data_IF_614909191354
#
_entry.id   IF_614909191354
#
_cell.length_a   1.000
_cell.length_b   1.000
_cell.length_c   1.000
_cell.angle_alpha   90.00
_cell.angle_beta   90.00
_cell.angle_gamma   90.00
#
_symmetry.space_group_name_H-M   'P 1'
#
loop_
_entity.id
_entity.type
_entity.pdbx_description
1 polymer ?
#
# COMPACT_ATOMS: atom_id res chain seq x y z
N UNK A 1 -2.33 17.01 -11.49
CA UNK A 1 -2.44 17.14 -10.25
C UNK A 1 -2.31 16.30 -9.35
N UNK A 2 -0.89 15.26 -10.00
CA UNK A 2 -0.62 14.01 -9.54
C UNK A 2 0.54 13.25 -9.14
N UNK A 3 1.66 14.93 -9.89
CA UNK A 3 2.83 14.24 -9.47
C UNK A 3 3.21 13.74 -7.76
N UNK A 4 2.93 14.88 -6.89
CA UNK A 4 3.40 14.65 -5.38
C UNK A 4 3.07 12.95 -5.17
N UNK A 5 1.71 12.84 -5.52
CA UNK A 5 1.16 11.46 -5.06
C UNK A 5 1.82 10.27 -5.70
N UNK A 6 2.51 10.24 -6.81
CA UNK A 6 2.81 9.25 -7.46
C UNK A 6 4.65 9.35 -7.03
N UNK A 7 5.36 10.71 -6.49
CA UNK A 7 6.19 10.65 -6.04
C UNK A 7 6.59 10.27 -4.82
N UNK A 8 5.62 10.43 -3.90
CA UNK A 8 5.52 10.20 -2.24
C UNK A 8 5.17 8.45 -2.76
N UNK A 9 4.61 7.97 -3.30
CA UNK A 9 4.20 6.49 -3.07
C UNK A 9 5.46 5.79 -3.89
N UNK A 10 5.74 6.12 -5.10
CA UNK A 10 7.01 5.24 -5.96
C UNK A 10 8.27 5.46 -5.52
N UNK A 11 8.98 6.48 -5.65
CA UNK A 11 9.85 6.89 -5.15
C UNK A 11 10.67 7.54 -4.21
N UNK A 12 9.63 7.49 -2.74
CA UNK A 12 10.16 8.11 -2.02
C UNK A 12 10.62 7.03 -0.89
N UNK A 13 11.70 6.09 0.02
CA UNK A 13 11.46 5.59 0.63
C UNK A 13 11.54 6.12 1.99
N UNK A 14 11.23 4.65 2.75
CA UNK A 14 11.01 5.62 4.32
C UNK A 14 11.62 4.80 5.30
N UNK A 15 12.21 5.50 6.33
CA UNK A 15 13.14 4.14 7.28
C UNK A 15 11.76 3.09 8.38
N UNK A 16 10.57 4.06 8.10
CA UNK A 16 9.64 2.62 9.20
C UNK A 16 9.50 2.05 8.08
N UNK A 17 9.52 1.40 7.14
CA UNK A 17 9.22 0.76 6.64
C UNK A 17 10.24 -0.77 5.79
N UNK A 18 11.53 0.00 6.22
CA UNK A 18 12.62 -0.58 6.16
C UNK A 18 13.72 -0.26 4.85
N UNK A 19 13.27 1.10 4.29
CA UNK A 19 13.98 2.12 3.53
C UNK A 19 12.89 1.67 2.28
N UNK A 20 11.70 0.99 2.32
CA UNK A 20 11.07 0.86 1.02
C UNK A 20 9.95 2.19 0.94
N UNK A 21 9.56 2.29 -0.49
CA UNK A 21 8.58 2.98 -1.08
C UNK A 21 7.15 2.82 -0.20
N UNK A 22 6.42 3.38 -0.06
CA UNK A 22 5.23 2.98 0.47
C UNK A 22 4.39 1.90 -0.45
N UNK A 23 4.79 2.06 -1.75
CA UNK A 23 4.21 0.84 -2.84
C UNK A 23 4.72 -0.19 -2.60
N UNK A 24 6.12 -0.67 -2.30
CA UNK A 24 7.01 -1.39 -2.34
C UNK A 24 6.73 -2.16 -1.07
N UNK A 25 6.49 -1.33 -0.07
CA UNK A 25 6.25 -2.08 1.26
C UNK A 25 4.37 -2.86 0.99
N UNK A 26 3.97 -2.51 0.68
CA UNK A 26 2.39 -2.48 0.44
C UNK A 26 2.57 -4.20 -0.86
N UNK A 27 3.52 -4.15 -1.66
CA UNK A 27 3.64 -5.22 -2.31
C UNK A 27 3.92 -6.50 -1.62
N UNK A 28 4.94 -6.54 -0.60
CA UNK A 28 5.85 -7.41 0.03
C UNK A 28 4.72 -7.82 0.93
N UNK A 29 4.04 -6.82 1.82
CA UNK A 29 3.34 -7.04 3.00
C UNK A 29 1.54 -7.51 2.85
N UNK A 30 1.70 -7.24 1.21
CA UNK A 30 -0.44 -8.42 1.05
C UNK A 30 0.32 -9.43 0.83
N UNK A 31 -0.43 -10.44 1.67
CA UNK A 31 -0.69 -11.76 1.33
C UNK A 31 -0.87 -12.21 0.08
N UNK A 32 -0.68 -13.04 -0.61
CA UNK A 32 -0.38 -13.56 -2.26
C UNK A 32 -1.90 -13.41 -2.62
N UNK A 33 -3.19 -13.64 -2.12
CA UNK A 33 -4.93 -13.45 -2.63
C UNK A 33 -5.16 -12.14 -2.43
N UNK A 34 -4.50 -10.98 -1.98
CA UNK A 34 -5.37 -9.29 -2.08
C UNK A 34 -5.04 -8.94 -3.74
N UNK A 35 -4.42 -9.33 -3.92
CA UNK A 35 -3.95 -9.10 -5.65
C UNK A 35 -5.21 -8.85 -6.45
N UNK A 36 -6.37 -9.43 -6.31
CA UNK A 36 -7.41 -8.98 -7.21
C UNK A 36 -8.73 -8.39 -6.22
N UNK A 37 -8.71 -6.90 -6.79
CA UNK A 37 -9.17 -6.00 -5.97
C UNK A 37 -11.09 -6.41 -5.87
N UNK A 38 -11.42 -6.79 -4.00
CA UNK A 38 -12.73 -5.88 -3.58
C UNK A 38 -12.08 -5.86 -1.78
N UNK A 39 -12.17 -4.60 -1.31
CA UNK A 39 -12.44 -4.83 0.09
C UNK A 39 -13.63 -5.24 0.06
N UNK A 40 -13.55 -5.98 1.00
CA UNK A 40 -14.83 -6.48 1.57
C UNK A 40 -15.09 -5.88 2.97
N UNK A 41 -15.59 -4.91 2.58
CA UNK A 41 -15.82 -4.21 4.24
C UNK A 41 -16.06 -4.85 4.77
N UNK A 42 -15.66 -5.32 5.91
CA UNK A 42 -16.68 -6.78 7.31
C UNK A 42 -17.41 -5.61 8.32
N UNK A 43 -18.55 -5.55 7.79
CA UNK A 43 -19.60 -5.18 8.64
C UNK A 43 -19.20 -5.60 9.83
N UNK A 44 -19.01 -4.60 11.18
CA UNK A 44 -19.05 -5.41 12.68
C UNK A 44 -20.91 -5.37 12.58
N UNK A 45 -20.95 -6.63 13.34
CA UNK A 45 -22.17 -6.30 13.53
C UNK A 45 -22.32 -6.23 14.80
N UNK A 46 -23.03 -5.29 15.39
CA UNK A 46 -23.02 -5.14 17.03
C UNK A 46 -24.73 -5.47 17.42
#
# INVERSE_FOLDING_TARGET
MWSWKDDYNAVRPHSGHGNLTPAGYADRSAPDTQRDGTLRRARLVA
#
